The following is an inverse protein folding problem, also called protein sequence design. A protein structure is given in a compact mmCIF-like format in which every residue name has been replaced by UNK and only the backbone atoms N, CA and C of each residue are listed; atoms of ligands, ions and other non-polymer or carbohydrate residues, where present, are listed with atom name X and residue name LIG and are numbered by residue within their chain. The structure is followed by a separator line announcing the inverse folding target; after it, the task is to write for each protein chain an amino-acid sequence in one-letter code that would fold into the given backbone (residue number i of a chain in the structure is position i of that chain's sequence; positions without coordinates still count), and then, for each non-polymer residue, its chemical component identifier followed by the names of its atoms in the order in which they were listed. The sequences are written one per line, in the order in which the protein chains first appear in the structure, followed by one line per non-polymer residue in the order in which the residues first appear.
data_IF_884639769429
#
_entry.id   IF_884639769429
#
_cell.length_a   1.000
_cell.length_b   1.000
_cell.length_c   1.000
_cell.angle_alpha   90.00
_cell.angle_beta   90.00
_cell.angle_gamma   90.00
#
_symmetry.space_group_name_H-M   'P 1'
#
loop_
_entity.id
_entity.type
_entity.pdbx_description
1 polymer ?
#
# COMPACT_ATOMS: atom_id res chain seq x y z
N UNK A 1 -25.59 22.03 -10.33
CA UNK A 1 -24.51 21.83 -10.93
C UNK A 1 -23.81 21.95 -10.02
N UNK A 2 -22.72 20.92 -9.72
CA UNK A 2 -21.41 20.73 -8.91
C UNK A 2 -20.24 20.13 -9.65
N UNK A 3 -19.23 20.86 -9.14
CA UNK A 3 -18.21 20.11 -9.60
C UNK A 3 -17.53 19.95 -8.16
N UNK A 4 -16.57 18.59 -7.97
CA UNK A 4 -15.71 18.52 -6.86
C UNK A 4 -14.66 17.00 -7.10
N UNK A 5 -13.56 16.86 -6.06
CA UNK A 5 -12.73 16.34 -6.48
C UNK A 5 -13.01 14.74 -6.06
N UNK A 6 -12.67 14.16 -6.64
CA UNK A 6 -12.99 12.25 -6.15
C UNK A 6 -11.64 11.61 -5.72
N UNK A 7 -10.90 11.68 -4.81
CA UNK A 7 -9.31 11.07 -4.31
C UNK A 7 -9.95 10.06 -3.35
N UNK A 8 -8.76 8.94 -3.74
CA UNK A 8 -8.92 7.90 -2.76
C UNK A 8 -7.40 7.35 -2.47
N UNK A 9 -7.10 6.60 -1.77
CA UNK A 9 -6.16 5.66 -1.85
C UNK A 9 -4.51 6.16 -1.07
N UNK A 10 -4.57 7.37 -0.78
CA UNK A 10 -3.53 8.76 -0.21
C UNK A 10 -2.37 8.27 0.37
N UNK A 11 -2.48 6.73 1.19
CA UNK A 11 -1.66 6.19 2.18
C UNK A 11 0.03 6.97 2.32
N UNK A 12 -0.66 8.16 2.91
CA UNK A 12 0.54 8.77 3.58
C UNK A 12 1.03 7.99 5.16
N UNK A 13 2.42 8.21 4.79
CA UNK A 13 3.35 6.90 5.81
C UNK A 13 3.58 5.39 4.96
N UNK A 14 3.20 5.48 4.22
CA UNK A 14 2.98 3.71 3.84
C UNK A 14 4.84 3.79 2.94
N UNK A 15 5.13 4.55 2.28
CA UNK A 15 6.56 4.33 1.64
C UNK A 15 7.72 4.76 3.42
N UNK A 16 8.67 3.24 3.41
CA UNK A 16 9.46 3.47 4.40
C UNK A 16 10.90 3.97 3.51
N UNK A 17 10.80 4.48 2.60
CA UNK A 17 11.82 5.04 1.72
C UNK A 17 11.60 6.44 1.87
N UNK A 18 12.87 7.91 2.16
CA UNK A 18 12.58 8.80 2.77
C UNK A 18 12.10 9.54 1.33
N UNK A 19 13.18 9.40 0.06
CA UNK A 19 12.73 10.29 -0.88
C UNK A 19 11.36 9.59 -1.38
N UNK A 20 10.83 8.21 -1.25
CA UNK A 20 9.32 8.13 -2.12
C UNK A 20 8.21 8.67 -1.20
N UNK A 21 8.64 8.45 0.18
CA UNK A 21 7.90 9.64 0.95
C UNK A 21 7.52 10.70 0.76
N UNK A 22 8.75 11.53 0.33
CA UNK A 22 8.33 12.60 -0.22
C UNK A 22 7.88 13.17 -1.21
N UNK A 23 8.04 12.05 -2.05
CA UNK A 23 7.13 12.07 -3.25
C UNK A 23 5.96 11.50 -3.54
N UNK A 24 5.53 11.07 -2.21
CA UNK A 24 4.13 10.46 -1.55
C UNK A 24 3.45 11.69 -1.18
N UNK A 25 4.36 12.64 -0.72
CA UNK A 25 3.86 13.72 0.23
C UNK A 25 3.63 15.02 -0.80
N UNK A 26 4.36 14.85 -1.50
CA UNK A 26 4.65 15.86 -2.93
C UNK A 26 3.17 16.13 -3.72
N UNK A 27 2.84 14.16 -3.93
CA UNK A 27 1.74 14.36 -5.14
C UNK A 27 0.79 15.00 -4.12
N UNK A 28 0.17 14.28 -3.18
CA UNK A 28 -0.58 14.61 -2.57
C UNK A 28 -0.58 16.40 -2.29
N UNK A 29 0.15 16.86 -2.39
CA UNK A 29 0.56 18.50 -2.14
C UNK A 29 -0.22 19.11 -3.67
N UNK A 30 0.39 18.60 -4.49
CA UNK A 30 0.04 18.60 -5.88
C UNK A 30 -2.18 18.50 -6.15
N UNK A 31 -2.36 17.35 -5.31
CA UNK A 31 -3.69 16.98 -5.20
C UNK A 31 -4.46 18.31 -4.99
N UNK A 32 -3.55 19.21 -3.54
CA UNK A 32 -4.52 19.61 -3.03
C UNK A 32 -4.70 21.37 -4.14
N UNK A 33 -2.83 21.51 -4.70
CA UNK A 33 -2.94 22.47 -5.20
C UNK A 33 -3.86 22.29 -6.68
N UNK A 34 -3.93 21.27 -7.17
CA UNK A 34 -5.42 21.12 -8.29
C UNK A 34 -6.76 21.46 -7.85
N UNK A 35 -7.12 20.88 -6.69
CA UNK A 35 -8.17 20.66 -6.03
C UNK A 35 -8.92 22.36 -5.75
N UNK A 36 -7.79 23.30 -5.70
CA UNK A 36 -7.65 24.80 -5.25
C UNK A 36 -7.64 25.82 -6.96
N UNK A 37 -6.84 25.66 -7.76
CA UNK A 37 -7.07 25.95 -8.73
C UNK A 37 -8.34 25.90 -9.61
N UNK A 38 -8.56 24.74 -9.90
CA UNK A 38 -9.58 24.48 -10.32
C UNK A 38 -11.13 24.55 -9.52
N UNK A 39 -10.99 25.15 -8.12
CA UNK A 39 -12.09 25.48 -7.84
C UNK A 39 -12.83 24.71 -7.44
N UNK A 40 -12.78 23.15 -6.93
CA UNK A 40 -13.63 22.26 -6.88
C UNK A 40 -15.07 22.63 -5.91
N UNK A 41 -15.79 22.45 -6.03
CA UNK A 41 -16.84 23.18 -4.40
C UNK A 41 -16.90 22.27 -3.17
N UNK A 42 -15.96 20.76 -3.44
CA UNK A 42 -15.46 19.81 -2.31
C UNK A 42 -15.01 18.85 -3.04
N UNK A 43 -13.69 18.66 -2.33
CA UNK A 43 -13.35 17.31 -2.15
C UNK A 43 -13.83 15.97 -1.30
N UNK A 44 -13.78 14.90 -1.97
CA UNK A 44 -14.31 13.44 -1.36
C UNK A 44 -12.67 13.06 -1.23
N UNK A 45 -12.40 12.22 0.18
CA UNK A 45 -11.84 11.47 0.41
C UNK A 45 -12.07 9.69 0.61
N UNK A 46 -12.22 8.52 -0.35
CA UNK A 46 -12.98 7.59 -0.31
C UNK A 46 -11.86 6.86 0.39
N UNK A 47 -11.54 6.80 1.25
CA UNK A 47 -10.46 6.23 2.67
C UNK A 47 -9.35 5.78 1.87
N UNK A 48 -8.78 5.17 3.10
CA UNK A 48 -7.05 5.00 3.05
C UNK A 48 -6.27 6.37 2.96
N UNK A 49 -6.66 7.61 3.99
CA UNK A 49 -5.53 8.83 3.18
C UNK A 49 -4.40 8.37 4.24
N UNK A 50 -4.79 7.48 5.36
CA UNK A 50 -3.04 7.26 5.83
C UNK A 50 -2.67 5.88 5.81
N UNK A 51 -1.56 4.98 6.03
CA UNK A 51 -1.24 3.55 5.68
C UNK A 51 -1.34 2.91 6.91
N UNK A 52 -1.85 3.70 7.70
CA UNK A 52 -1.92 3.04 9.76
C UNK A 52 -2.88 3.98 10.13
N UNK A 53 -3.63 3.43 11.12
CA UNK A 53 -4.95 4.73 11.41
C UNK A 53 -3.82 5.31 12.71
N UNK A 54 -2.71 4.72 12.94
CA UNK A 54 -1.75 5.94 13.71
C UNK A 54 -0.31 6.05 13.15
N UNK A 55 -0.47 7.20 12.22
CA UNK A 55 -0.04 7.60 11.21
C UNK A 55 1.66 8.79 12.38
N UNK A 56 2.56 8.50 11.71
CA UNK A 56 3.91 9.44 12.46
C UNK A 56 3.42 10.63 12.65
N UNK A 57 3.82 11.23 13.60
CA UNK A 57 3.97 13.21 14.32
C UNK A 57 4.56 13.53 12.38
N UNK A 58 5.15 13.44 11.81
CA UNK A 58 5.75 14.22 11.00
C UNK A 58 4.65 14.24 8.98
N UNK A 59 4.02 12.89 9.37
CA UNK A 59 3.08 12.66 8.50
C UNK A 59 1.67 13.28 9.16
N UNK A 60 1.36 13.63 10.14
CA UNK A 60 0.73 14.50 10.87
C UNK A 60 0.47 16.16 10.20
N UNK A 61 2.18 16.46 10.62
CA UNK A 61 1.86 17.85 10.42
C UNK A 61 1.68 18.34 9.19
N UNK A 62 2.40 17.22 7.96
CA UNK A 62 2.17 17.86 6.61
C UNK A 62 0.76 17.70 6.41
N UNK A 63 -0.23 16.51 6.60
CA UNK A 63 -1.31 16.59 6.44
C UNK A 63 -2.50 17.19 6.86
N UNK A 64 -2.22 17.89 8.08
CA UNK A 64 -2.68 19.23 8.69
C UNK A 64 -2.92 20.53 7.95
N UNK A 65 -1.34 20.46 7.44
CA UNK A 65 -1.12 21.30 6.55
C UNK A 65 -2.15 21.85 5.23
N UNK A 66 -1.75 20.62 4.55
CA UNK A 66 -2.71 20.43 3.17
C UNK A 66 -4.16 20.80 3.68
N UNK A 67 -4.99 19.85 4.62
CA UNK A 67 -6.14 20.31 4.86
C UNK A 67 -6.71 21.46 5.52
N UNK A 68 -5.88 22.04 5.92
CA UNK A 68 -5.80 23.47 6.48
C UNK A 68 -5.84 24.34 4.94
N UNK A 69 -4.94 24.36 4.31
CA UNK A 69 -5.04 24.71 2.98
C UNK A 69 -6.65 24.61 2.25
N UNK A 70 -6.89 23.85 2.08
CA UNK A 70 -8.17 23.56 1.68
C UNK A 70 -9.16 24.02 2.97
N UNK A 71 -9.24 23.94 3.58
CA UNK A 71 -10.33 24.86 4.56
C UNK A 71 -10.21 26.21 4.44
N UNK A 72 -8.96 27.12 3.86
CA UNK A 72 -8.73 28.46 3.63
C UNK A 72 -8.79 28.91 2.65
N UNK A 73 -9.34 27.82 0.88
CA UNK A 73 -9.83 27.91 0.34
C UNK A 73 -10.98 27.93 0.41
N UNK A 74 -11.80 27.43 0.85
CA UNK A 74 -13.24 27.50 1.21
C UNK A 74 -13.93 25.92 0.82
N UNK A 75 -12.91 25.04 0.51
CA UNK A 75 -13.39 23.69 0.06
C UNK A 75 -13.75 22.80 1.28
N UNK A 76 -14.98 22.38 1.56
CA UNK A 76 -15.39 21.53 2.47
C UNK A 76 -14.54 20.27 1.73
N UNK A 77 -14.38 19.31 3.29
CA UNK A 77 -13.70 17.93 2.55
C UNK A 77 -14.58 16.50 3.35
N UNK A 78 -14.87 15.67 2.73
CA UNK A 78 -16.20 14.35 2.88
C UNK A 78 -15.06 13.29 2.65
N UNK A 79 -15.38 13.03 3.92
CA UNK A 79 -14.40 11.51 4.16
C UNK A 79 -14.91 9.87 4.96
N UNK A 80 -14.43 9.09 4.58
CA UNK A 80 -14.44 8.14 5.07
C UNK A 80 -13.30 7.36 4.93
N UNK A 81 -13.72 6.75 6.38
CA UNK A 81 -12.07 5.67 6.76
C UNK A 81 -12.13 4.49 5.98
N UNK A 82 -10.88 3.98 5.23
CA UNK A 82 -10.60 2.69 4.67
C UNK A 82 -9.80 1.75 5.75
N UNK A 83 -9.40 0.95 4.94
CA UNK A 83 -8.81 -0.17 5.64
C UNK A 83 -7.42 -0.22 6.14
N UNK A 84 -6.86 0.62 5.85
CA UNK A 84 -6.22 0.99 6.89
C UNK A 84 -5.77 2.38 7.64
N UNK A 85 -6.66 3.17 7.35
CA UNK A 85 -7.44 3.76 8.22
C UNK A 85 -8.25 3.39 9.58
N UNK A 86 -8.54 1.85 9.36
CA UNK A 86 -9.48 1.60 10.68
C UNK A 86 -8.60 1.06 11.87
N UNK A 87 -9.26 1.24 12.87
CA UNK A 87 -8.85 0.49 14.03
C UNK A 87 -10.55 0.06 15.00
N UNK A 88 -9.98 -0.84 15.41
CA UNK A 88 -10.99 -1.90 16.09
C UNK A 88 -11.52 -1.40 17.40
N UNK A 89 -10.56 -0.06 18.30
CA UNK A 89 -10.96 0.58 19.09
C UNK A 89 -11.50 1.40 18.62
N UNK A 90 -11.83 1.83 17.36
CA UNK A 90 -12.46 3.15 17.35
C UNK A 90 -11.88 4.48 17.17
N UNK A 91 -10.39 4.19 17.34
CA UNK A 91 -9.60 5.88 17.75
C UNK A 91 -9.00 5.78 16.20
N UNK A 92 -9.00 7.06 15.40
CA UNK A 92 -8.28 7.06 14.37
C UNK A 92 -7.99 8.25 14.66
N UNK A 93 -7.25 8.90 13.22
CA UNK A 93 -6.70 9.94 13.25
C UNK A 93 -7.82 10.64 12.25
N UNK A 94 -8.29 10.42 11.27
CA UNK A 94 -9.36 10.76 10.92
C UNK A 94 -11.16 11.96 12.18
N UNK A 95 -10.40 10.90 12.94
CA UNK A 95 -11.74 11.61 14.26
C UNK A 95 -11.00 13.13 14.96
N UNK A 96 -9.42 13.36 14.86
CA UNK A 96 -8.79 14.41 15.11
C UNK A 96 -9.00 15.52 14.17
N UNK A 97 -8.96 14.76 12.70
CA UNK A 97 -9.45 15.77 11.59
C UNK A 97 -10.49 16.57 11.85
N UNK A 98 -12.09 15.66 12.09
CA UNK A 98 -13.24 15.83 12.06
C UNK A 98 -12.96 17.06 13.00
N UNK A 99 -12.73 16.39 14.26
CA UNK A 99 -12.74 17.57 15.02
C UNK A 99 -12.24 19.01 15.77
N UNK A 100 -11.56 18.38 14.04
CA UNK A 100 -10.62 19.98 14.30
C UNK A 100 -11.25 21.04 13.06
N UNK A 101 -12.40 20.48 12.49
CA UNK A 101 -12.59 21.00 11.70
C UNK A 101 -12.56 20.84 10.06
N UNK A 102 -11.50 20.46 9.61
CA UNK A 102 -10.52 20.22 8.27
C UNK A 102 -11.22 19.34 7.40
N UNK A 103 -12.47 18.27 8.26
CA UNK A 103 -13.17 17.50 7.22
C UNK A 103 -14.47 17.24 7.81
N UNK A 104 -15.23 16.39 7.25
CA UNK A 104 -16.23 16.18 7.67
C UNK A 104 -16.51 14.11 7.72
N UNK A 105 -16.54 13.40 8.04
CA UNK A 105 -16.97 12.46 7.81
C UNK A 105 -18.34 12.24 7.82
N UNK A 106 -18.59 11.16 6.52
CA UNK A 106 -19.58 10.72 5.99
C UNK A 106 -20.57 9.32 6.32
N UNK A 107 -19.70 8.72 7.14
CA UNK A 107 -20.10 7.06 8.14
C UNK A 107 -21.09 7.85 8.85
N UNK A 108 -22.43 7.85 8.58
CA UNK A 108 -23.58 8.25 9.35
C UNK A 108 -24.78 7.28 9.01
N UNK A 109 -24.99 5.87 9.78
CA UNK A 109 -25.81 4.67 9.35
C UNK A 109 -26.85 4.53 10.93
N UNK A 110 -27.96 4.29 10.64
CA UNK A 110 -28.70 3.84 11.71
C UNK A 110 -29.36 2.01 11.53
N UNK A 111 -28.78 0.71 12.16
CA UNK A 111 -29.30 -0.40 12.17
C UNK A 111 -31.25 -0.51 12.53
N UNK A 112 -31.53 -0.91 11.11
CA UNK A 112 -32.96 -1.26 11.61
C UNK A 112 -33.48 -2.49 10.91
N UNK A 113 -33.63 -3.53 11.87
CA UNK A 113 -33.85 -4.73 11.64
C UNK A 113 -33.00 -5.26 11.05
N UNK A 114 -32.47 -5.91 9.88
CA UNK A 114 -32.34 -6.31 8.83
C UNK A 114 -31.43 -5.70 7.89
N UNK A 115 -31.17 -4.35 7.89
CA UNK A 115 -31.04 -3.18 7.31
C UNK A 115 -30.14 -2.11 7.98
N UNK A 116 -29.08 -2.08 7.09
CA UNK A 116 -28.29 -0.57 7.73
C UNK A 116 -29.03 0.89 6.60
N UNK A 117 -29.58 1.50 7.21
CA UNK A 117 -29.84 2.55 6.93
C UNK A 117 -29.12 3.96 6.95
N UNK A 118 -28.44 4.64 5.51
CA UNK A 118 -27.55 5.38 5.23
C UNK A 118 -27.96 6.71 5.45
N UNK A 119 -27.81 7.50 5.79
CA UNK A 119 -27.84 8.86 6.31
C UNK A 119 -27.25 10.01 5.59
N UNK A 120 -27.44 10.91 4.57
CA UNK A 120 -26.61 11.48 3.62
C UNK A 120 -25.89 12.96 4.27
N UNK A 121 -24.94 13.50 4.33
CA UNK A 121 -24.48 14.64 4.63
C UNK A 121 -24.97 15.41 3.50
N UNK A 122 -25.66 16.80 3.39
CA UNK A 122 -25.76 17.44 2.32
C UNK A 122 -25.15 18.38 1.77
N UNK A 123 -25.25 18.91 1.12
CA UNK A 123 -24.15 19.65 0.62
C UNK A 123 -24.13 20.60 -0.95
N UNK A 124 -25.08 21.84 -1.01
CA UNK A 124 -25.26 22.04 -2.05
C UNK A 124 -25.72 21.31 -3.12
N UNK A 125 -26.89 20.81 -2.91
CA UNK A 125 -28.29 20.36 -3.68
C UNK A 125 -27.87 18.53 -4.07
N UNK A 126 -26.37 18.05 -3.14
CA UNK A 126 -25.46 17.05 -3.35
C UNK A 126 -26.02 15.93 -1.98
N UNK A 127 -26.24 14.72 -2.16
CA UNK A 127 -26.71 14.13 -1.14
C UNK A 127 -25.62 13.15 -0.45
N UNK A 128 -24.78 13.42 -0.06
CA UNK A 128 -22.94 11.85 0.03
C UNK A 128 -23.18 11.43 1.25
N UNK A 129 -23.57 9.62 1.15
CA UNK A 129 -23.60 8.98 1.77
C UNK A 129 -22.41 7.91 1.47
N UNK A 130 -21.84 7.67 2.92
CA UNK A 130 -20.77 7.25 3.21
C UNK A 130 -20.65 5.69 4.05
N UNK A 131 -19.70 4.44 3.32
CA UNK A 131 -20.01 3.60 4.30
C UNK A 131 -17.84 3.19 4.20
N UNK A 132 -17.58 2.61 5.47
CA UNK A 132 -16.38 2.33 5.48
C UNK A 132 -15.74 1.40 4.86
N UNK A 133 -14.17 1.31 4.86
CA UNK A 133 -13.56 0.18 4.08
C UNK A 133 -13.24 -0.27 5.41
N UNK A 134 -13.11 -2.41 5.98
CA UNK A 134 -12.54 -2.11 6.97
C UNK A 134 -11.70 -3.56 6.49
N UNK A 135 -10.58 -3.76 7.24
CA UNK A 135 -9.59 -4.84 7.64
C UNK A 135 -10.55 -6.36 6.67
N UNK A 136 -9.74 -6.82 5.79
CA UNK A 136 -9.96 -8.32 5.26
C UNK A 136 -11.54 -8.43 4.93
N UNK A 137 -11.76 -7.25 4.06
CA UNK A 137 -13.43 -7.33 3.89
C UNK A 137 -14.24 -7.60 5.02
N UNK A 138 -14.58 -7.17 6.15
CA UNK A 138 -15.13 -7.06 6.73
C UNK A 138 -16.56 -6.58 6.97
N UNK A 139 -16.39 -5.26 5.62
CA UNK A 139 -17.43 -4.54 5.42
C UNK A 139 -18.53 -5.22 4.35
N UNK A 140 -17.92 -6.16 3.75
CA UNK A 140 -18.74 -6.25 2.29
C UNK A 140 -20.47 -7.21 3.39
N UNK A 141 -20.77 -7.85 3.89
CA UNK A 141 -21.52 -8.51 4.66
C UNK A 141 -22.86 -7.35 4.70
N UNK A 142 -21.65 -6.20 5.44
CA UNK A 142 -23.14 -5.10 5.83
C UNK A 142 -23.46 -4.33 4.75
N UNK A 143 -22.41 -4.14 3.70
CA UNK A 143 -22.82 -3.29 2.26
C UNK A 143 -23.95 -4.17 1.41
N UNK A 144 -23.99 -5.49 1.60
CA UNK A 144 -25.13 -6.15 1.21
C UNK A 144 -26.81 -5.82 1.93
N UNK A 145 -26.39 -5.62 2.88
CA UNK A 145 -27.72 -5.16 3.92
C UNK A 145 -28.07 -3.43 3.70
N UNK A 146 -26.94 -2.67 2.80
CA UNK A 146 -26.98 -1.57 2.93
C UNK A 146 -28.30 -0.80 2.36
N UNK A 147 -29.15 -0.30 3.04
CA UNK A 147 -30.05 0.83 2.38
C UNK A 147 -29.63 2.51 2.54
N UNK A 148 -29.86 3.58 1.02
CA UNK A 148 -29.74 4.88 1.30
C UNK A 148 -31.76 5.61 1.91
N UNK A 149 -31.19 6.35 2.95
CA UNK A 149 -32.42 7.09 3.29
C UNK A 149 -32.47 8.08 2.08
N UNK A 150 -34.39 8.30 2.06
CA UNK A 150 -34.37 9.10 0.88
C UNK A 150 -33.49 10.38 0.56
N UNK A 151 -33.80 11.32 -0.34
CA UNK A 151 -33.21 12.32 -0.48
C UNK A 151 -33.52 13.16 -1.87
N UNK A 152 -34.86 13.35 -1.87
CA UNK A 152 -35.76 13.82 -3.48
C UNK A 152 -35.25 15.16 -3.57
N UNK A 153 -34.87 14.64 -5.13
CA UNK A 153 -34.78 16.08 -5.68
C UNK A 153 -32.61 16.40 -5.66
N UNK A 154 -31.87 15.31 -5.07
CA UNK A 154 -30.62 15.64 -4.98
C UNK A 154 -29.50 15.07 -5.69
N UNK A 155 -28.53 15.50 -5.95
CA UNK A 155 -27.93 14.50 -6.73
C UNK A 155 -27.41 13.37 -6.14
N UNK A 156 -27.02 12.05 -6.05
CA UNK A 156 -26.71 11.35 -5.14
C UNK A 156 -25.37 10.38 -4.88
N UNK A 157 -24.36 10.92 -4.14
CA UNK A 157 -23.29 10.23 -4.06
C UNK A 157 -22.79 8.81 -3.31
N UNK A 158 -22.70 7.99 -3.56
CA UNK A 158 -22.45 7.07 -2.48
C UNK A 158 -20.96 6.71 -2.49
N UNK A 159 -19.92 6.95 -1.15
CA UNK A 159 -18.64 6.94 -1.27
C UNK A 159 -18.81 5.92 -0.54
N UNK A 160 -17.45 4.86 -1.08
CA UNK A 160 -17.41 3.48 -0.52
C UNK A 160 -15.52 3.24 -0.78
N UNK A 161 -15.43 2.32 0.47
CA UNK A 161 -14.07 1.82 0.28
C UNK A 161 -14.09 0.26 0.34
N UNK A 162 -14.24 -0.43 -0.58
CA UNK A 162 -14.15 -1.07 -0.96
C UNK A 162 -13.96 -2.43 -2.42
N UNK A 163 -13.98 -3.70 -2.50
CA UNK A 163 -14.01 -4.33 -3.66
C UNK A 163 -14.76 -4.31 -4.61
N UNK A 164 -15.33 -4.00 -5.72
CA UNK A 164 -15.94 -4.08 -6.37
C UNK A 164 -15.94 -5.57 -7.49
N UNK A 165 -17.05 -6.03 -7.66
CA UNK A 165 -17.01 -7.58 -8.49
C UNK A 165 -16.14 -7.22 -9.85
N UNK A 166 -17.00 -6.07 -10.81
CA UNK A 166 -16.31 -5.45 -11.77
C UNK A 166 -15.10 -5.34 -12.13
N UNK A 167 -14.32 -4.71 -10.54
CA UNK A 167 -13.09 -4.41 -10.61
C UNK A 167 -11.79 -5.36 -10.18
N UNK A 168 -12.39 -6.31 -9.48
CA UNK A 168 -11.68 -7.53 -8.73
C UNK A 168 -10.46 -7.95 -9.70
N UNK A 169 -10.95 -8.20 -11.18
CA UNK A 169 -10.28 -9.78 -12.18
C UNK A 169 -10.35 -10.76 -11.64
N UNK A 170 -8.65 -11.33 -11.39
CA UNK A 170 -8.56 -12.46 -10.54
C UNK A 170 -7.93 -12.46 -9.33
N UNK A 171 -8.59 -11.10 -8.76
CA UNK A 171 -7.57 -11.58 -7.26
C UNK A 171 -8.47 -12.37 -6.24
N UNK A 172 -8.04 -13.22 -6.11
CA UNK A 172 -8.26 -14.04 -4.94
C UNK A 172 -9.26 -13.20 -3.16
N UNK A 173 -9.86 -12.39 -3.60
CA UNK A 173 -10.67 -11.56 -2.42
C UNK A 173 -12.42 -11.31 -2.27
N UNK A 174 -12.99 -11.24 -1.40
CA UNK A 174 -14.22 -10.66 -1.31
C UNK A 174 -15.01 -9.97 -2.01
N UNK A 175 -16.00 -9.61 -2.40
CA UNK A 175 -16.36 -8.23 -3.48
C UNK A 175 -17.81 -7.85 -3.35
N UNK A 176 -18.20 -6.96 -3.06
CA UNK A 176 -19.69 -6.39 -3.31
C UNK A 176 -20.11 -6.71 -4.74
N UNK A 177 -21.41 -7.14 -5.33
CA UNK A 177 -21.50 -6.65 -6.42
C UNK A 177 -22.45 -5.63 -6.51
N UNK A 178 -21.69 -4.80 -7.76
CA UNK A 178 -22.47 -3.75 -8.09
C UNK A 178 -23.91 -3.29 -8.34
N UNK A 179 -24.62 -4.74 -8.62
CA UNK A 179 -26.06 -4.93 -8.63
C UNK A 179 -26.91 -4.96 -7.39
N UNK A 180 -26.02 -5.10 -6.40
CA UNK A 180 -26.67 -5.23 -4.78
C UNK A 180 -26.83 -4.08 -4.21
N UNK A 181 -26.06 -3.04 -5.10
CA UNK A 181 -25.73 -1.94 -3.87
C UNK A 181 -26.93 -0.90 -4.65
N UNK A 182 -27.62 0.39 -3.68
CA UNK A 182 -28.85 0.54 -3.69
C UNK A 182 -28.17 1.76 -5.03
N UNK A 183 -29.23 2.69 -5.42
CA UNK A 183 -28.44 3.19 -6.57
C UNK A 183 -28.69 4.87 -6.30
N UNK A 184 -27.30 5.29 -6.59
CA UNK A 184 -26.91 6.77 -6.74
C UNK A 184 -26.40 6.72 -7.93
N UNK A 185 -26.36 8.23 -8.38
CA UNK A 185 -26.01 8.83 -9.04
C UNK A 185 -24.11 9.08 -9.64
N UNK A 186 -23.59 8.53 -8.64
CA UNK A 186 -22.35 8.29 -8.54
C UNK A 186 -21.98 7.52 -7.41
N UNK A 187 -20.73 6.49 -7.90
CA UNK A 187 -19.89 5.70 -6.77
C UNK A 187 -18.69 6.36 -6.63
N UNK A 188 -18.41 7.02 -5.42
CA UNK A 188 -16.57 7.23 -5.15
C UNK A 188 -16.10 6.09 -4.48
N UNK A 189 -15.40 5.29 -5.24
CA UNK A 189 -15.22 4.51 -4.59
C UNK A 189 -13.59 4.39 -4.29
N UNK A 190 -13.04 3.80 -3.14
CA UNK A 190 -11.53 3.73 -2.93
C UNK A 190 -11.34 2.05 -2.46
N UNK A 191 -10.04 1.64 -2.46
CA UNK A 191 -9.52 0.65 -1.82
C UNK A 191 -8.50 0.15 -2.93
N UNK A 192 -9.22 -0.24 -4.31
CA UNK A 192 -8.11 -0.83 -5.41
C UNK A 192 -7.38 0.23 -5.86
N UNK A 193 -5.92 -0.11 -5.53
CA UNK A 193 -5.48 1.10 -6.33
C UNK A 193 -5.18 0.95 -8.07
N UNK A 194 -6.30 0.83 -8.91
CA UNK A 194 -6.16 1.07 -10.48
C UNK A 194 -7.36 2.60 -11.05
N UNK A 195 -6.70 2.12 -12.07
CA UNK A 195 -7.42 3.68 -12.53
C UNK A 195 -8.92 2.97 -13.48
N UNK A 196 -10.30 2.93 -12.86
CA UNK A 196 -11.34 1.95 -13.28
C UNK A 196 -12.50 2.79 -13.30
N UNK A 197 -13.00 2.40 -14.33
CA UNK A 197 -14.44 2.99 -14.38
C UNK A 197 -15.30 1.97 -15.16
N UNK A 198 -16.33 1.68 -14.31
CA UNK A 198 -17.66 0.81 -14.66
C UNK A 198 -18.90 1.88 -15.03
N UNK A 199 -19.86 2.13 -15.59
CA UNK A 199 -20.77 3.24 -15.70
C UNK A 199 -20.53 4.48 -14.68
N UNK A 200 -21.19 4.32 -13.85
CA UNK A 200 -20.58 5.44 -12.62
C UNK A 200 -20.01 5.05 -11.84
N UNK A 201 -19.71 3.84 -11.38
CA UNK A 201 -18.60 3.11 -10.42
C UNK A 201 -17.45 3.88 -10.80
N UNK A 202 -16.56 4.28 -9.87
CA UNK A 202 -14.81 4.78 -10.16
C UNK A 202 -14.15 4.89 -9.05
N UNK A 203 -13.10 4.04 -9.79
CA UNK A 203 -12.06 4.32 -8.78
C UNK A 203 -11.06 5.10 -9.31
N UNK A 204 -10.14 5.65 -8.18
CA UNK A 204 -9.42 6.84 -8.86
C UNK A 204 -8.11 6.76 -9.13
N UNK A 205 -7.42 5.36 -8.01
CA UNK A 205 -6.46 4.74 -8.51
C UNK A 205 -5.76 5.93 -6.79
N UNK A 206 -4.25 5.48 -6.45
CA UNK A 206 -3.61 6.18 -5.63
C UNK A 206 -3.20 7.73 -6.00
N UNK A 207 -3.04 8.57 -4.83
CA UNK A 207 -2.45 9.75 -5.08
C UNK A 207 -1.31 9.65 -5.76
N UNK A 208 -0.32 8.57 -5.54
CA UNK A 208 0.64 8.55 -5.68
C UNK A 208 1.02 6.99 -5.39
N UNK A 209 1.92 5.78 -6.56
CA UNK A 209 2.00 4.44 -6.34
C UNK A 209 2.62 4.12 -4.82
N UNK A 210 2.24 2.94 -4.29
CA UNK A 210 2.58 2.73 -2.72
C UNK A 210 3.37 1.41 -2.63
N UNK A 211 3.31 0.63 -3.77
CA UNK A 211 4.98 0.09 -3.47
C UNK A 211 6.14 -0.52 -4.94
N UNK A 212 6.50 -1.45 -5.32
CA UNK A 212 7.17 -1.22 -6.54
C UNK A 212 6.52 -1.61 -7.66
N UNK A 213 5.71 -2.98 -7.01
CA UNK A 213 4.11 -3.44 -7.94
C UNK A 213 3.26 -2.29 -9.05
N UNK A 214 3.54 -1.37 -8.13
CA UNK A 214 2.07 -0.17 -8.37
C UNK A 214 3.15 1.10 -9.24
N UNK A 215 3.97 1.45 -8.78
CA UNK A 215 5.10 1.64 -10.04
C UNK A 215 5.30 1.56 -11.21
N UNK A 216 5.36 0.47 -11.39
CA UNK A 216 5.72 -0.22 -12.45
C UNK A 216 4.36 -0.37 -13.53
N UNK A 217 3.22 -0.63 -12.96
CA UNK A 217 1.76 -0.45 -13.36
C UNK A 217 1.57 0.67 -13.51
N UNK A 218 1.31 1.77 -13.11
CA UNK A 218 0.86 3.01 -12.90
C UNK A 218 1.88 4.26 -13.37
N UNK A 219 3.05 4.07 -12.55
CA UNK A 219 3.79 4.77 -13.31
C UNK A 219 3.80 6.31 -12.49
N UNK A 220 2.91 7.06 -12.50
CA UNK A 220 2.34 8.26 -11.59
C UNK A 220 0.82 8.03 -10.86
N UNK A 221 0.89 8.55 -9.70
CA UNK A 221 -0.69 9.03 -8.92
C UNK A 221 -1.71 9.74 -10.01
N UNK A 222 -2.62 9.55 -9.66
CA UNK A 222 -4.15 10.49 -9.99
C UNK A 222 -5.39 10.43 -9.32
N UNK A 223 -6.13 11.27 -10.11
CA UNK A 223 -7.44 11.57 -9.30
C UNK A 223 -8.47 12.43 -10.08
N UNK A 224 -9.64 12.01 -9.92
CA UNK A 224 -10.79 12.52 -10.55
C UNK A 224 -11.45 14.16 -10.03
N UNK A 225 -11.49 15.15 -11.11
CA UNK A 225 -12.71 16.10 -10.93
C UNK A 225 -13.40 15.51 -11.67
N UNK A 226 -14.94 16.07 -11.35
CA UNK A 226 -16.02 15.73 -11.48
C UNK A 226 -17.16 16.48 -11.87
N UNK A 227 -17.42 17.03 -12.77
CA UNK A 227 -18.87 17.68 -13.06
C UNK A 227 -19.93 17.25 -13.75
N UNK A 228 -20.84 17.24 -12.66
CA UNK A 228 -22.17 17.12 -12.88
C UNK A 228 -23.08 17.73 -14.26
N UNK A 229 -22.28 18.84 -14.29
CA UNK A 229 -23.35 19.75 -16.00
C UNK A 229 -22.95 19.44 -16.99
N UNK A 230 -21.41 18.45 -17.36
CA UNK A 230 -21.00 18.50 -18.31
C UNK A 230 -21.38 17.06 -19.39
N UNK A 231 -21.12 16.95 -20.60
CA UNK A 231 -21.26 15.75 -20.97
C UNK A 231 -20.16 14.45 -21.17
N UNK A 232 -19.10 14.93 -20.57
CA UNK A 232 -18.25 13.89 -20.25
C UNK A 232 -17.89 14.57 -18.43
N UNK A 233 -18.84 14.27 -17.35
CA UNK A 233 -18.65 14.56 -16.44
C UNK A 233 -17.40 14.13 -15.64
N UNK A 234 -16.59 13.14 -15.95
CA UNK A 234 -15.10 12.51 -15.34
C UNK A 234 -14.11 13.06 -16.13
N UNK A 235 -13.31 14.33 -15.15
CA UNK A 235 -11.82 14.83 -16.05
C UNK A 235 -10.78 14.13 -15.04
N UNK A 236 -9.87 13.23 -15.35
CA UNK A 236 -8.80 12.51 -14.76
C UNK A 236 -7.98 13.19 -14.77
N UNK A 237 -7.18 13.66 -13.73
CA UNK A 237 -5.77 14.26 -13.23
C UNK A 237 -5.06 13.63 -12.96
N UNK A 238 -3.97 13.54 -14.13
CA UNK A 238 -2.55 12.77 -13.37
C UNK A 238 -1.52 13.27 -12.84
N UNK A 239 -1.07 13.38 -12.16
CA UNK A 239 -0.11 13.53 -11.19
C UNK A 239 1.55 13.07 -11.65
N UNK A 240 2.22 13.26 -12.54
CA UNK A 240 3.17 13.10 -12.91
C UNK A 240 4.40 13.82 -11.96
N UNK A 241 5.13 13.01 -11.37
CA UNK A 241 6.59 13.47 -10.24
C UNK A 241 7.90 13.34 -10.80
N UNK A 242 8.01 12.26 -11.07
CA UNK A 242 8.81 11.71 -11.99
C UNK A 242 8.83 10.59 -12.76
N UNK A 243 9.68 10.94 -13.87
CA UNK A 243 9.38 9.72 -14.77
C UNK A 243 10.03 7.49 -13.83
N UNK A 244 9.46 7.18 -14.03
CA UNK A 244 9.63 5.45 -13.66
C UNK A 244 10.30 5.11 -15.00
N UNK A 245 11.78 4.22 -14.81
CA UNK A 245 11.91 3.39 -15.49
C UNK A 245 12.34 1.92 -15.13
N UNK A 246 11.65 1.04 -15.39
CA UNK A 246 11.58 -0.42 -15.03
C UNK A 246 12.63 -1.26 -16.00
N UNK A 247 13.84 -2.04 -14.90
CA UNK A 247 14.99 -2.72 -15.78
C UNK A 247 15.02 -4.40 -14.86
N UNK A 248 14.44 -5.02 -15.63
CA UNK A 248 14.49 -6.81 -15.45
C UNK A 248 15.68 -6.97 -15.94
N UNK A 249 16.82 -7.49 -15.18
CA UNK A 249 17.74 -8.34 -15.37
C UNK A 249 17.97 -9.82 -14.71
N UNK A 250 17.90 -10.62 -15.66
CA UNK A 250 18.29 -12.17 -15.63
C UNK A 250 19.54 -12.90 -14.94
N UNK A 251 20.13 -13.30 -13.97
CA UNK A 251 21.47 -13.59 -13.81
C UNK A 251 21.12 -15.00 -13.09
N UNK A 252 22.24 -15.92 -13.54
CA UNK A 252 22.54 -16.90 -13.13
C UNK A 252 24.07 -17.42 -12.25
N UNK A 253 25.06 -16.19 -12.61
CA UNK A 253 26.38 -16.36 -11.78
C UNK A 253 26.22 -14.94 -11.05
N UNK A 254 26.47 -15.28 -9.76
CA UNK A 254 26.49 -13.74 -8.50
C UNK A 254 27.85 -13.14 -9.00
N UNK A 255 28.74 -13.92 -9.12
CA UNK A 255 30.12 -13.28 -9.35
C UNK A 255 30.13 -11.81 -10.11
N UNK A 256 29.41 -12.53 -11.33
CA UNK A 256 29.73 -11.51 -12.51
C UNK A 256 28.07 -10.45 -12.69
N UNK A 257 27.26 -10.87 -11.41
CA UNK A 257 25.56 -10.20 -11.70
C UNK A 257 25.93 -8.82 -11.72
N UNK A 258 26.96 -8.12 -11.06
CA UNK A 258 27.25 -6.42 -10.46
C UNK A 258 27.60 -6.32 -11.98
N UNK A 259 28.54 -6.55 -12.55
CA UNK A 259 28.76 -6.00 -13.85
C UNK A 259 27.71 -5.92 -15.02
N UNK A 260 27.16 -6.98 -15.03
CA UNK A 260 25.77 -7.26 -15.84
C UNK A 260 24.88 -6.19 -15.09
N UNK A 261 24.40 -6.08 -14.38
CA UNK A 261 23.40 -4.97 -13.96
C UNK A 261 23.92 -3.60 -14.08
N UNK A 262 25.19 -3.09 -14.08
CA UNK A 262 25.65 -2.23 -14.38
C UNK A 262 25.68 -1.90 -15.55
N UNK A 263 26.00 -2.65 -16.48
CA UNK A 263 26.06 -2.90 -18.00
C UNK A 263 24.45 -1.82 -18.39
N UNK A 264 23.67 -2.53 -18.52
CA UNK A 264 22.46 -2.86 -18.76
C UNK A 264 21.56 -1.24 -17.66
N UNK A 265 21.80 -0.76 -16.55
CA UNK A 265 21.66 0.61 -16.48
C UNK A 265 22.29 1.37 -17.06
N UNK A 266 23.77 1.26 -17.61
CA UNK A 266 24.54 1.76 -18.21
C UNK A 266 23.67 2.60 -19.50
N UNK A 267 23.58 1.75 -19.80
CA UNK A 267 22.88 1.57 -21.31
C UNK A 267 21.19 2.95 -21.42
N UNK A 268 20.87 3.16 -20.23
CA UNK A 268 19.93 4.01 -20.10
C UNK A 268 20.18 5.81 -19.58
N UNK A 269 19.52 6.50 -19.54
CA UNK A 269 19.25 7.61 -18.88
C UNK A 269 18.37 7.72 -17.56
N UNK A 270 19.24 8.07 -16.74
CA UNK A 270 18.54 7.71 -15.23
C UNK A 270 18.53 9.37 -14.92
N UNK A 271 18.90 10.02 -15.50
CA UNK A 271 18.91 11.66 -14.79
C UNK A 271 17.68 11.84 -14.35
N UNK A 272 17.44 12.00 -12.73
CA UNK A 272 16.11 12.69 -12.03
C UNK A 272 15.17 11.43 -12.06
N UNK A 273 15.27 10.50 -12.05
CA UNK A 273 14.38 9.32 -12.43
C UNK A 273 14.67 8.38 -11.18
N UNK A 274 13.02 7.82 -11.53
CA UNK A 274 12.86 6.60 -10.44
C UNK A 274 13.26 5.40 -11.14
N UNK A 275 14.34 4.32 -10.61
CA UNK A 275 14.59 3.36 -10.98
C UNK A 275 13.83 2.20 -10.59
N UNK A 276 13.41 1.11 -11.35
CA UNK A 276 13.05 0.06 -10.62
C UNK A 276 13.80 -1.00 -11.02
N UNK A 277 14.16 -2.03 -10.13
CA UNK A 277 15.03 -2.88 -11.02
C UNK A 277 14.88 -3.78 -10.41
N UNK A 278 14.44 -4.80 -11.11
CA UNK A 278 14.29 -6.26 -11.12
C UNK A 278 15.17 -7.59 -11.20
N UNK A 279 15.98 -7.85 -10.43
CA UNK A 279 17.17 -9.46 -10.24
C UNK A 279 16.01 -10.67 -10.29
N UNK A 280 16.41 -11.40 -11.15
CA UNK A 280 15.69 -12.60 -11.43
C UNK A 280 16.29 -13.77 -11.97
N UNK A 281 16.24 -15.46 -11.36
CA UNK A 281 17.01 -16.45 -11.75
C UNK A 281 17.65 -16.86 -10.99
N UNK A 282 18.25 -18.08 -11.16
CA UNK A 282 18.78 -19.43 -10.32
C UNK A 282 20.38 -19.52 -10.31
N UNK A 283 20.73 -18.67 -8.95
CA UNK A 283 22.44 -18.40 -8.81
C UNK A 283 22.83 -20.19 -9.09
N UNK A 284 23.59 -20.36 -10.11
CA UNK A 284 24.22 -21.70 -9.79
C UNK A 284 25.85 -21.57 -9.55
N UNK A 285 26.01 -20.56 -9.95
CA UNK A 285 27.47 -20.41 -9.48
C UNK A 285 27.67 -18.77 -8.24
N UNK A 286 27.98 -19.10 -7.17
CA UNK A 286 27.95 -17.50 -6.28
C UNK A 286 26.96 -17.50 -5.34
N UNK A 287 26.64 -16.06 -4.95
CA UNK A 287 25.44 -16.29 -3.66
C UNK A 287 24.69 -14.83 -4.14
N UNK A 288 23.72 -14.39 -3.68
CA UNK A 288 23.12 -13.35 -3.18
C UNK A 288 23.98 -12.33 -3.19
N UNK A 289 25.44 -12.75 -1.77
CA UNK A 289 26.06 -11.76 -1.37
C UNK A 289 26.81 -11.41 -1.81
N UNK A 290 27.30 -11.85 -3.10
CA UNK A 290 28.52 -11.82 -4.19
C UNK A 290 27.87 -10.38 -5.08
N UNK A 291 26.65 -10.51 -5.31
CA UNK A 291 26.40 -9.19 -5.80
C UNK A 291 26.06 -7.64 -5.45
N UNK A 292 27.08 -6.98 -5.64
CA UNK A 292 27.61 -5.51 -4.82
C UNK A 292 26.50 -4.61 -5.18
N UNK A 293 25.07 -4.80 -4.67
CA UNK A 293 24.53 -3.75 -4.78
C UNK A 293 24.23 -2.79 -4.46
N UNK A 294 25.47 -2.04 -3.42
CA UNK A 294 26.07 -1.21 -2.67
C UNK A 294 26.76 -0.32 -4.07
N UNK A 295 27.58 -0.67 -5.22
CA UNK A 295 27.76 -0.47 -6.08
C UNK A 295 27.23 -0.25 -7.10
N UNK A 296 26.15 -0.89 -7.58
CA UNK A 296 24.84 -0.89 -8.34
C UNK A 296 24.26 0.82 -7.79
N UNK A 297 23.81 1.12 -6.70
CA UNK A 297 23.46 1.96 -5.88
C UNK A 297 24.25 3.20 -6.36
N UNK A 298 25.56 3.18 -6.15
CA UNK A 298 26.13 4.10 -6.33
C UNK A 298 26.62 4.83 -8.15
N UNK A 299 26.34 3.65 -8.81
CA UNK A 299 26.42 4.06 -9.96
C UNK A 299 25.29 5.18 -10.75
N UNK A 300 23.87 4.51 -9.90
CA UNK A 300 22.89 4.69 -10.15
C UNK A 300 23.16 6.91 -9.42
N UNK A 301 23.28 6.58 -8.29
CA UNK A 301 23.33 7.83 -8.26
C UNK A 301 24.24 9.03 -8.70
N UNK A 302 25.22 8.54 -9.17
CA UNK A 302 26.44 9.50 -10.16
C UNK A 302 26.04 9.49 -11.17
N UNK A 303 24.38 8.86 -11.91
CA UNK A 303 24.22 9.08 -13.11
C UNK A 303 22.96 9.96 -12.41
N UNK A 304 22.55 10.76 -11.49
CA UNK A 304 22.01 11.88 -11.02
C UNK A 304 20.21 11.18 -11.05
N UNK A 305 20.18 9.32 -11.10
CA UNK A 305 18.51 9.32 -10.36
C UNK A 305 18.49 9.56 -9.39
N UNK A 306 16.96 10.18 -9.31
CA UNK A 306 16.25 9.91 -8.31
C UNK A 306 16.02 9.57 -6.90
N UNK A 307 15.90 7.80 -7.35
CA UNK A 307 16.18 7.02 -6.35
C UNK A 307 15.45 5.85 -7.29
N UNK A 308 16.96 4.84 -6.58
CA UNK A 308 16.65 3.04 -7.03
C UNK A 308 16.17 2.23 -6.07
N UNK A 309 14.66 2.12 -6.55
CA UNK A 309 14.08 0.94 -5.99
C UNK A 309 14.26 -0.58 -6.43
N UNK A 310 14.86 -1.61 -5.59
CA UNK A 310 15.40 -2.98 -5.90
C UNK A 310 14.68 -4.10 -5.53
N UNK A 311 13.69 -5.17 -6.88
CA UNK A 311 13.01 -6.05 -5.88
C UNK A 311 13.86 -7.32 -6.76
N UNK A 312 14.41 -8.05 -5.13
CA UNK A 312 15.26 -9.87 -5.50
C UNK A 312 14.30 -11.03 -5.43
N UNK A 313 12.87 -10.91 -5.29
CA UNK A 313 12.47 -11.89 -4.64
C UNK A 313 12.17 -12.81 -5.54
N UNK A 314 12.42 -12.63 -7.09
CA UNK A 314 12.78 -13.78 -8.16
C UNK A 314 13.85 -14.89 -8.40
N UNK A 315 15.03 -14.44 -7.20
CA UNK A 315 16.65 -14.64 -7.41
C UNK A 315 16.70 -15.79 -6.42
N UNK A 316 16.98 -17.05 -6.83
CA UNK A 316 17.13 -17.82 -6.31
C UNK A 316 18.85 -18.23 -5.68
N UNK A 317 19.12 -19.02 -4.61
CA UNK A 317 20.17 -19.10 -4.93
C UNK A 317 20.02 -20.91 -4.85
N UNK A 318 20.79 -21.58 -5.42
CA UNK A 318 20.56 -23.42 -5.88
C UNK A 318 21.01 -23.81 -4.34
N UNK A 319 19.75 -24.39 -3.59
CA UNK A 319 19.51 -25.14 -1.98
C UNK A 319 20.15 -26.51 -2.64
N UNK A 320 20.99 -26.73 -1.88
CA UNK A 320 21.51 -28.27 -1.71
C UNK A 320 20.26 -28.84 -1.63
N UNK A 321 19.80 -29.95 -2.22
CA UNK A 321 18.95 -31.02 -1.87
C UNK A 321 19.78 -31.99 -1.22
N UNK A 322 19.34 -31.77 0.04
CA UNK A 322 20.44 -33.23 0.89
C UNK A 322 19.23 -33.98 0.62
N UNK A 323 19.98 -35.36 0.00
CA UNK A 323 19.30 -36.57 0.04
C UNK A 323 19.72 -37.49 1.59
N UNK A 324 18.83 -37.21 2.67
CA UNK A 324 18.64 -37.56 3.64
C UNK A 324 18.77 -38.83 3.66
N UNK A 325 19.29 -39.85 4.08
CA UNK A 325 18.63 -41.33 4.19
C UNK A 325 17.89 -41.90 5.55
N UNK A 326 16.94 -41.42 5.53
CA UNK A 326 16.50 -41.44 6.93
C UNK A 326 16.57 -42.93 7.25
N UNK A 327 17.22 -43.52 8.49
CA UNK A 327 17.20 -44.83 8.81
C UNK A 327 16.34 -45.18 9.87
N UNK A 328 15.91 -43.62 10.45
CA UNK A 328 15.46 -43.60 11.80
C UNK A 328 14.92 -42.49 11.94
N UNK A 329 13.48 -42.51 12.35
CA UNK A 329 12.79 -40.93 12.11
C UNK A 329 13.28 -40.00 13.26
N UNK A 330 14.04 -39.98 14.66
CA UNK A 330 14.31 -40.24 15.94
C UNK A 330 15.55 -38.79 15.57
N UNK A 331 16.50 -39.08 14.60
CA UNK A 331 17.42 -38.76 14.45
C UNK A 331 17.93 -37.60 12.99
N UNK A 332 16.75 -37.44 12.33
CA UNK A 332 16.36 -37.11 11.11
C UNK A 332 17.37 -35.17 10.99
N UNK A 333 17.26 -34.86 12.43
CA UNK A 333 17.75 -33.53 12.49
C UNK A 333 19.24 -33.32 12.43
N UNK A 334 19.93 -34.67 13.29
CA UNK A 334 21.25 -34.59 13.83
C UNK A 334 21.82 -35.05 12.28
N UNK A 335 21.22 -35.78 11.45
CA UNK A 335 21.82 -36.29 10.26
C UNK A 335 21.77 -35.10 9.07
N UNK A 336 20.83 -34.60 9.18
CA UNK A 336 20.57 -33.68 7.95
C UNK A 336 21.51 -32.40 8.79
N UNK A 337 21.74 -32.40 10.16
CA UNK A 337 23.44 -31.61 10.20
C UNK A 337 24.34 -32.08 10.17
N UNK A 338 24.44 -33.21 9.87
CA UNK A 338 25.69 -33.58 9.82
C UNK A 338 26.14 -34.00 8.38
N UNK A 339 25.12 -34.45 7.76
CA UNK A 339 25.45 -34.36 6.18
C UNK A 339 25.59 -32.99 5.43
N UNK A 340 24.72 -31.95 5.93
CA UNK A 340 24.87 -30.31 5.08
C UNK A 340 26.82 -30.15 5.86
N UNK A 341 27.10 -30.68 7.10
CA UNK A 341 28.53 -29.65 7.60
C UNK A 341 29.38 -30.74 6.63
N UNK A 342 29.14 -31.86 6.39
CA UNK A 342 30.30 -32.52 5.62
C UNK A 342 30.16 -32.20 4.43
N UNK A 343 29.13 -31.70 3.76
CA UNK A 343 29.16 -31.36 2.37
C UNK A 343 29.67 -29.68 2.47
N UNK A 344 29.40 -29.35 3.23
CA UNK A 344 29.91 -27.89 3.79
C UNK A 344 30.46 -27.38 4.47
N UNK A 345 32.01 -27.22 4.59
CA UNK A 345 32.94 -27.52 5.65
C UNK A 345 33.18 -25.79 6.19
N UNK A 346 32.42 -25.43 7.24
CA UNK A 346 32.36 -23.74 8.11
C UNK A 346 32.76 -24.07 9.38
N UNK A 347 33.34 -23.18 9.98
CA UNK A 347 33.51 -22.93 11.56
C UNK A 347 32.30 -22.93 12.09
N UNK A 348 30.94 -22.27 11.15
CA UNK A 348 29.95 -21.39 11.57
C UNK A 348 29.32 -22.94 12.14
N UNK A 349 29.42 -24.03 11.28
CA UNK A 349 28.80 -25.71 11.40
C UNK A 349 28.77 -25.92 13.33
N UNK A 350 29.67 -25.78 13.66
CA UNK A 350 29.81 -26.38 15.21
C UNK A 350 28.70 -25.44 15.79
N UNK A 351 28.26 -24.57 15.29
CA UNK A 351 27.25 -23.60 16.31
C UNK A 351 25.73 -23.95 15.78
N UNK A 352 25.46 -24.94 14.50
CA UNK A 352 24.24 -25.29 13.95
C UNK A 352 22.93 -26.13 15.12
N UNK A 353 23.74 -27.18 15.63
CA UNK A 353 22.61 -27.59 17.09
C UNK A 353 22.49 -26.71 18.52
N UNK A 354 23.33 -26.02 18.20
CA UNK A 354 23.45 -24.55 19.74
C UNK A 354 21.99 -23.76 19.40
N UNK A 355 22.03 -23.31 17.83
CA UNK A 355 21.48 -22.18 17.78
C UNK A 355 19.58 -22.79 17.12
N UNK A 356 20.07 -24.26 16.81
CA UNK A 356 18.46 -24.78 16.62
C UNK A 356 17.85 -25.01 18.19
N UNK A 357 17.94 -25.05 18.62
CA UNK A 357 18.05 -25.51 20.10
C UNK A 357 17.16 -23.73 20.62
N UNK A 358 18.09 -22.73 20.76
CA UNK A 358 17.76 -21.63 20.89
C UNK A 358 16.92 -21.03 20.50
N UNK A 359 16.73 -21.34 19.13
CA UNK A 359 15.32 -20.89 18.17
C UNK A 359 14.23 -21.67 18.52
N UNK A 360 14.15 -22.98 19.27
CA UNK A 360 12.81 -23.96 19.04
C UNK A 360 12.72 -23.74 20.63
N UNK A 361 12.94 -22.83 21.27
CA UNK A 361 12.25 -22.37 22.49
C UNK A 361 11.79 -21.62 22.74
N UNK A 362 10.01 -22.42 23.40
CA UNK A 362 8.57 -21.40 23.15
C UNK A 362 8.55 -20.24 24.17
N UNK A 363 7.69 -19.21 23.61
CA UNK A 363 7.39 -18.49 24.80
C UNK A 363 6.61 -19.05 26.19
N UNK A 364 7.28 -18.54 27.16
CA UNK A 364 6.51 -19.20 28.14
C UNK A 364 5.63 -18.00 29.05
N UNK A 365 4.79 -18.92 29.86
CA UNK A 365 3.31 -18.36 30.20
C UNK A 365 3.60 -16.60 30.86
N UNK A 366 2.68 -15.71 30.32
CA UNK A 366 3.04 -14.20 31.28
C UNK A 366 4.29 -13.58 30.59
N UNK A 367 4.59 -14.38 29.67
CA UNK A 367 5.89 -13.61 28.69
C UNK A 367 5.18 -12.19 28.10
N UNK A 368 5.77 -11.40 27.36
CA UNK A 368 5.43 -10.37 26.79
C UNK A 368 6.10 -10.96 24.95
N UNK A 369 5.36 -10.75 23.78
CA UNK A 369 6.19 -11.10 23.04
C UNK A 369 7.33 -10.57 22.29
N UNK A 370 7.58 -8.81 22.81
CA UNK A 370 8.75 -8.14 22.95
C UNK A 370 9.68 -8.60 23.91
N UNK A 371 9.36 -9.43 25.04
CA UNK A 371 10.59 -10.04 26.18
C UNK A 371 10.87 -11.28 25.75
N UNK A 372 10.02 -12.19 24.77
CA UNK A 372 10.49 -13.27 24.30
C UNK A 372 11.22 -13.18 23.46
N UNK A 373 11.27 -12.14 22.29
CA UNK A 373 11.58 -11.41 20.78
C UNK A 373 13.21 -11.49 21.06
N UNK A 374 13.54 -10.79 22.55
CA UNK A 374 14.40 -10.24 22.99
C UNK A 374 15.31 -11.50 23.73
N UNK A 375 14.93 -12.01 24.42
CA UNK A 375 15.46 -13.21 24.63
C UNK A 375 15.85 -14.42 23.41
N UNK A 376 15.41 -15.00 22.94
CA UNK A 376 15.59 -15.77 21.76
C UNK A 376 16.58 -14.63 20.70
N UNK A 377 16.71 -13.85 20.78
CA UNK A 377 17.70 -12.73 20.07
C UNK A 377 18.86 -12.92 20.88
N UNK A 378 19.02 -12.66 22.26
CA UNK A 378 20.49 -12.55 23.20
C UNK A 378 21.11 -14.13 23.23
N UNK A 379 20.02 -14.91 23.49
CA UNK A 379 20.69 -16.54 23.24
C UNK A 379 21.35 -16.59 21.73
N UNK A 380 20.64 -16.05 20.99
CA UNK A 380 20.94 -16.22 19.63
C UNK A 380 22.78 -15.62 19.33
N UNK A 381 22.46 -14.34 20.34
CA UNK A 381 24.25 -13.71 20.18
C UNK A 381 25.44 -14.12 20.94
N UNK A 382 24.87 -14.95 22.02
CA UNK A 382 25.78 -15.74 23.00
C UNK A 382 26.18 -16.57 21.97
N UNK A 383 25.38 -16.90 21.07
CA UNK A 383 26.20 -18.10 20.67
C UNK A 383 26.91 -17.74 19.14
N UNK A 384 26.43 -16.87 18.55
CA UNK A 384 27.25 -16.39 17.66
C UNK A 384 28.53 -15.60 17.69
N UNK A 385 28.45 -14.93 19.58
CA UNK A 385 29.77 -14.57 19.71
C UNK A 385 29.76 -13.03 19.73
N UNK A 386 28.21 -12.37 19.33
CA UNK A 386 28.27 -11.10 18.76
C UNK A 386 28.17 -9.89 20.03
#
# INVERSE_FOLDING_TARGET
MVRFAHIADVHLGGWKQQPLQELNFQSFKKTIDKCISERVEFALFAGDLFDSAFPGIEILKGTFEEFKRLKEAGIPCFIIAGSHDYSVSGKTFLDVLEKAGFCKNVEDFEEKGEHLLLNPTIHNGVAIYGYPGRKSGLEIPDLRRVKLNDSPGMFKIFMLHTTLDKAKGNLPIDSIEADNLPKADYYALGHLHIDFQYQNFVYPGPVFPNNFQELEDLNHGGFYIVDTSSGSPLGKVSLPLREVISVSVHVTNGLTATEKIASELNKLDLENKIILLRVKGELTVGSNSDIKFQEIQNLVEQKGAYFLLKNTHELKTKSVELEVNVSNSEDIEEETVRTYSEQNPSDFNSMIPQLMNALSVDKQEGETTEGFTRRVMEESKKILKF
#
